data_IF_176002252269
#
_entry.id   IF_176002252269
#
_cell.length_a   1.000
_cell.length_b   1.000
_cell.length_c   1.000
_cell.angle_alpha   90.00
_cell.angle_beta   90.00
_cell.angle_gamma   90.00
#
_symmetry.space_group_name_H-M   'P 1'
#
loop_
_entity.id
_entity.type
_entity.pdbx_description
1 polymer ?
#
# COMPACT_ATOMS: atom_id res chain seq x y z
N UNK A 1 -12.81 -5.61 2.72
CA UNK A 1 -12.54 -5.56 0.83
C UNK A 1 -13.03 -7.03 0.37
N UNK A 2 -13.42 -6.57 -0.81
CA UNK A 2 -13.80 -7.87 -1.19
C UNK A 2 -13.32 -8.70 -2.64
N UNK A 3 -12.03 -7.54 -3.18
CA UNK A 3 -11.53 -7.91 -4.34
C UNK A 3 -9.95 -8.14 -4.10
N UNK A 4 -9.60 -9.53 -4.57
CA UNK A 4 -7.82 -9.59 -4.59
C UNK A 4 -6.76 -8.39 -4.97
N UNK A 5 -5.66 -8.47 -5.07
CA UNK A 5 -4.88 -7.23 -5.15
C UNK A 5 -4.49 -7.91 -6.76
N UNK A 6 -4.53 -8.98 -7.33
CA UNK A 6 -4.88 -9.56 -8.69
C UNK A 6 -5.45 -9.15 -9.46
N UNK A 7 -6.96 -8.96 -8.99
CA UNK A 7 -8.28 -8.45 -9.86
C UNK A 7 -7.81 -6.77 -10.53
N UNK A 8 -7.09 -6.19 -9.36
CA UNK A 8 -6.64 -5.00 -10.29
C UNK A 8 -6.37 -4.72 -10.98
N UNK A 9 -4.85 -5.90 -11.44
CA UNK A 9 -3.77 -5.73 -12.24
C UNK A 9 -4.70 -6.14 -13.51
N UNK A 10 -5.57 -6.85 -13.60
CA UNK A 10 -6.18 -7.87 -14.65
C UNK A 10 -7.19 -6.87 -15.24
N UNK A 11 -7.98 -6.24 -14.18
CA UNK A 11 -8.66 -4.86 -14.27
C UNK A 11 -8.04 -3.70 -15.30
N UNK A 12 -6.94 -3.44 -14.47
CA UNK A 12 -6.36 -2.51 -14.95
C UNK A 12 -4.99 -2.19 -15.58
N UNK A 13 -5.08 -3.54 -17.19
CA UNK A 13 -3.84 -3.38 -17.36
C UNK A 13 -2.45 -2.21 -18.30
N UNK A 14 -3.89 -1.27 -19.12
CA UNK A 14 -3.03 0.05 -19.70
C UNK A 14 -2.78 0.46 -18.64
N UNK A 15 -3.06 0.92 -17.19
CA UNK A 15 -2.53 1.67 -15.91
C UNK A 15 -0.97 0.78 -15.73
N UNK A 16 -0.82 -0.56 -15.88
CA UNK A 16 -0.22 -1.40 -15.24
C UNK A 16 1.01 -1.25 -15.99
N UNK A 17 0.38 -1.03 -17.73
CA UNK A 17 1.94 -0.48 -18.61
C UNK A 17 2.39 0.24 -18.41
N UNK A 18 1.42 1.60 -18.34
CA UNK A 18 1.78 3.22 -18.27
C UNK A 18 2.64 3.49 -16.99
N UNK A 19 2.34 2.59 -15.70
CA UNK A 19 2.97 2.75 -14.66
C UNK A 19 2.21 3.57 -13.08
N UNK A 20 1.41 3.75 -13.87
CA UNK A 20 0.04 4.57 -12.95
C UNK A 20 -0.61 3.69 -11.98
N UNK A 21 -0.59 1.95 -12.27
CA UNK A 21 -0.52 1.14 -11.37
C UNK A 21 1.17 0.63 -11.36
N UNK A 22 1.15 0.34 -9.78
CA UNK A 22 2.47 -0.29 -9.63
C UNK A 22 2.52 -1.11 -8.65
N UNK A 23 2.68 -2.68 -8.95
CA UNK A 23 2.87 -4.14 -8.09
C UNK A 23 4.30 -4.04 -7.27
N UNK A 24 3.89 -3.38 -5.40
CA UNK A 24 5.13 -4.12 -4.54
C UNK A 24 5.44 -5.42 -5.02
N UNK A 25 6.85 -5.77 -4.45
CA UNK A 25 7.30 -7.34 -4.12
C UNK A 25 6.59 -7.35 -2.77
N UNK A 26 5.80 -8.48 -2.63
CA UNK A 26 5.71 -9.33 -1.41
C UNK A 26 6.84 -9.56 -0.39
N UNK A 27 7.48 -8.47 -0.16
CA UNK A 27 8.71 -8.45 1.22
C UNK A 27 8.04 -8.12 2.50
N UNK A 28 7.11 -7.36 2.36
CA UNK A 28 6.67 -6.84 3.92
C UNK A 28 6.14 -8.34 4.63
N UNK A 29 6.00 -8.51 6.09
CA UNK A 29 5.50 -9.36 6.84
C UNK A 29 3.86 -8.52 6.89
N UNK A 30 3.45 -9.44 7.59
CA UNK A 30 1.59 -8.47 8.39
C UNK A 30 1.75 -8.93 9.66
N UNK A 31 1.33 -7.93 10.23
CA UNK A 31 1.14 -8.04 11.61
C UNK A 31 0.32 -7.72 12.62
N UNK A 32 -0.83 -7.19 12.10
CA UNK A 32 -2.07 -6.87 11.95
C UNK A 32 -2.97 -7.97 11.72
N UNK A 33 -4.26 -7.80 12.68
CA UNK A 33 -5.16 -8.35 12.63
C UNK A 33 -6.12 -8.55 10.93
N UNK A 34 -6.22 -7.51 10.75
CA UNK A 34 -6.53 -7.21 9.51
C UNK A 34 -5.52 -7.44 8.25
N UNK A 35 -5.75 -8.60 7.89
CA UNK A 35 -4.81 -9.00 6.97
C UNK A 35 -4.99 -8.37 5.14
N UNK A 36 -6.17 -7.69 5.19
CA UNK A 36 -5.79 -7.49 3.91
C UNK A 36 -6.92 -5.33 4.01
N UNK A 37 -6.47 -4.33 3.64
CA UNK A 37 -6.46 -3.76 3.86
C UNK A 37 -6.54 -2.31 2.31
N UNK A 38 -7.19 -1.01 2.26
CA UNK A 38 -7.24 -0.51 1.03
C UNK A 38 -7.50 0.88 1.77
N UNK A 39 -7.20 2.02 0.96
CA UNK A 39 -7.52 3.50 1.28
C UNK A 39 -6.32 4.75 0.40
N UNK A 40 -6.62 5.41 0.10
CA UNK A 40 -5.70 6.87 -0.01
C UNK A 40 -4.47 6.51 0.63
N UNK A 41 -3.02 6.60 0.13
CA UNK A 41 -1.93 6.82 0.85
C UNK A 41 -1.22 7.96 1.17
N UNK A 42 -1.35 8.47 2.47
CA UNK A 42 -0.26 9.00 2.93
C UNK A 42 1.09 9.12 3.45
N UNK A 43 2.22 10.03 2.61
CA UNK A 43 3.42 9.84 2.87
C UNK A 43 4.19 10.21 3.47
N UNK A 44 5.20 9.25 4.51
CA UNK A 44 6.25 9.96 5.07
C UNK A 44 7.33 9.37 5.25
N UNK A 45 8.54 10.35 5.10
CA UNK A 45 9.84 9.99 5.09
C UNK A 45 10.81 10.10 6.39
N UNK A 46 10.98 9.26 7.04
CA UNK A 46 11.91 9.42 8.47
C UNK A 46 12.63 8.62 8.43
N UNK A 47 13.96 8.66 8.99
CA UNK A 47 15.50 7.70 9.25
C UNK A 47 15.72 8.21 11.08
N UNK A 48 15.50 6.84 11.12
CA UNK A 48 16.06 6.66 12.53
C UNK A 48 14.85 7.34 14.16
N UNK A 49 14.22 7.92 13.73
CA UNK A 49 13.14 8.66 14.47
C UNK A 49 11.77 8.66 14.25
N UNK A 50 10.79 7.90 15.20
CA UNK A 50 9.57 7.91 14.63
C UNK A 50 8.53 9.05 15.08
N UNK A 51 8.97 10.42 15.40
CA UNK A 51 8.09 10.93 15.61
C UNK A 51 6.91 11.78 14.93
N UNK A 52 7.49 12.04 13.84
CA UNK A 52 6.63 12.17 12.95
C UNK A 52 5.49 11.09 12.44
N UNK A 53 5.77 9.77 12.35
CA UNK A 53 4.80 8.80 12.69
C UNK A 53 3.69 8.99 13.46
N UNK A 54 3.95 9.36 15.10
CA UNK A 54 3.40 9.32 15.96
C UNK A 54 2.12 10.50 15.84
N UNK A 55 2.67 11.67 14.95
CA UNK A 55 1.99 12.89 15.09
C UNK A 55 1.00 12.76 13.86
N UNK A 56 1.64 11.76 12.77
CA UNK A 56 0.17 11.53 11.74
C UNK A 56 -1.10 10.28 12.17
N UNK A 57 -0.42 10.00 13.05
CA UNK A 57 -1.55 8.18 13.81
C UNK A 57 -2.13 8.66 14.66
N UNK A 58 -1.77 10.54 15.54
CA UNK A 58 -2.92 11.35 16.84
C UNK A 58 -3.97 11.19 16.20
#
# INVERSE_FOLDING_TARGET
>A
MTFATTDLCDAHGAALSDGRLRVLPPVFLRFGKAQRFSGPAVTLKVFGDNSLVREALA
#
